data_IF_402368507036
#
_entry.id   IF_402368507036
#
_cell.length_a   1.000
_cell.length_b   1.000
_cell.length_c   1.000
_cell.angle_alpha   90.00
_cell.angle_beta   90.00
_cell.angle_gamma   90.00
#
_symmetry.space_group_name_H-M   'P 1'
#
loop_
_entity.id
_entity.type
_entity.pdbx_description
1 polymer ?
#
# COMPACT_ATOMS: atom_id res chain seq x y z
N UNK A 1 -11.75 -28.73 -2.91
CA UNK A 1 -10.13 -27.99 -2.23
C UNK A 1 -10.11 -26.52 -2.20
N UNK A 2 -10.79 -25.55 -1.47
CA UNK A 2 -10.73 -24.17 -1.52
C UNK A 2 -9.35 -23.87 -0.25
N UNK A 3 -8.25 -23.45 -1.32
CA UNK A 3 -7.35 -23.11 -0.57
C UNK A 3 -7.62 -21.86 0.07
N UNK A 4 -7.83 -21.46 1.29
CA UNK A 4 -8.40 -20.19 1.75
C UNK A 4 -7.11 -19.13 1.93
N UNK A 5 -7.42 -18.16 0.90
CA UNK A 5 -6.33 -17.27 0.27
C UNK A 5 -5.98 -16.36 1.78
N UNK A 6 -5.10 -16.46 2.20
CA UNK A 6 -4.68 -16.06 3.56
C UNK A 6 -3.82 -14.84 3.26
N UNK A 7 -4.97 -13.25 3.11
CA UNK A 7 -4.23 -12.22 2.62
C UNK A 7 -3.22 -12.22 3.63
N UNK A 8 -2.26 -11.76 3.31
CA UNK A 8 -0.98 -11.61 4.25
C UNK A 8 -0.71 -9.66 4.20
N UNK A 9 -0.77 -9.40 5.36
CA UNK A 9 -0.83 -8.33 6.16
C UNK A 9 1.16 -7.79 5.37
N UNK A 10 1.03 -6.74 5.31
CA UNK A 10 2.36 -6.14 4.92
C UNK A 10 2.04 -4.64 5.66
N UNK A 11 3.25 -4.17 6.46
CA UNK A 11 3.19 -3.07 7.78
C UNK A 11 4.34 -2.24 7.11
N UNK A 12 3.98 -1.21 6.33
CA UNK A 12 5.28 -0.22 6.19
C UNK A 12 5.90 0.28 7.64
N UNK A 13 7.03 0.61 7.84
CA UNK A 13 7.47 1.11 9.12
C UNK A 13 7.35 2.40 9.63
N UNK A 14 7.73 3.52 10.70
CA UNK A 14 8.04 4.42 10.71
C UNK A 14 9.42 4.80 9.50
N UNK A 15 10.33 3.74 9.48
CA UNK A 15 11.73 4.07 8.34
C UNK A 15 11.48 3.86 7.31
N UNK A 16 11.83 5.04 6.58
CA UNK A 16 11.53 5.38 5.19
C UNK A 16 12.54 3.96 4.43
N UNK A 17 11.19 3.22 3.46
CA UNK A 17 11.70 1.56 2.95
C UNK A 17 11.82 0.44 3.82
N UNK A 18 11.43 0.52 4.87
CA UNK A 18 11.10 -0.59 5.65
C UNK A 18 9.94 -1.14 5.64
N UNK A 19 9.36 -2.36 5.32
CA UNK A 19 8.03 -2.96 5.82
C UNK A 19 8.32 -4.35 6.19
N UNK A 20 7.56 -4.17 7.43
CA UNK A 20 7.40 -5.61 8.33
C UNK A 20 6.07 -6.45 7.86
N UNK A 21 6.81 -7.78 7.98
CA UNK A 21 6.22 -8.91 7.70
C UNK A 21 5.48 -9.69 9.00
N UNK A 22 4.35 -9.67 9.30
CA UNK A 22 4.27 -9.96 10.67
C UNK A 22 4.40 -11.72 10.86
N UNK A 23 3.10 -11.71 9.74
CA UNK A 23 3.30 -13.10 9.47
C UNK A 23 4.35 -14.28 9.10
N UNK A 24 5.49 -13.69 8.74
CA UNK A 24 6.83 -14.10 8.57
C UNK A 24 7.52 -14.20 9.46
N UNK A 25 7.64 -12.78 11.09
CA UNK A 25 8.61 -12.97 11.39
C UNK A 25 9.64 -12.12 10.80
N UNK A 26 8.82 -11.37 9.51
CA UNK A 26 10.79 -11.17 8.56
C UNK A 26 10.46 -9.18 8.71
N UNK A 27 11.51 -8.49 7.99
CA UNK A 27 11.61 -7.36 7.33
C UNK A 27 12.73 -7.46 6.29
N UNK A 28 11.77 -6.32 5.38
CA UNK A 28 12.96 -6.07 4.29
C UNK A 28 12.92 -4.23 4.15
N UNK A 29 14.11 -3.63 3.20
CA UNK A 29 13.91 -2.48 3.13
C UNK A 29 13.95 -2.73 1.14
N UNK A 30 13.04 -1.81 0.64
CA UNK A 30 12.99 -1.08 -0.30
C UNK A 30 13.60 -0.15 -0.73
N UNK A 31 14.46 -0.03 -1.59
CA UNK A 31 15.09 1.61 -1.95
C UNK A 31 13.78 2.64 -2.60
N UNK A 32 13.43 3.65 -2.58
CA UNK A 32 12.80 4.85 -2.67
C UNK A 32 11.71 4.74 -3.57
N UNK A 33 12.31 3.97 -5.42
CA UNK A 33 11.29 3.84 -6.14
C UNK A 33 10.97 2.11 -6.17
N UNK A 34 11.97 1.31 -5.51
CA UNK A 34 10.98 0.08 -5.17
C UNK A 34 9.67 0.51 -4.03
N UNK A 35 9.94 1.49 -3.28
CA UNK A 35 9.04 1.39 -1.75
C UNK A 35 8.03 2.13 -2.86
N UNK A 36 8.10 3.09 -3.46
CA UNK A 36 6.82 3.83 -4.10
C UNK A 36 6.31 2.81 -4.45
N UNK A 37 6.78 2.09 -5.53
CA UNK A 37 5.37 1.14 -6.37
C UNK A 37 5.21 0.52 -5.59
N UNK A 38 5.52 -0.07 -4.47
CA UNK A 38 5.35 -1.47 -3.51
C UNK A 38 3.76 -0.61 -3.07
N UNK A 39 3.87 0.85 -2.47
CA UNK A 39 2.90 1.51 -1.38
C UNK A 39 2.22 2.05 -2.62
N UNK A 40 2.33 2.08 -4.03
CA UNK A 40 1.16 2.59 -5.12
C UNK A 40 0.15 1.30 -4.87
N UNK A 41 0.94 0.26 -5.00
CA UNK A 41 -0.16 -1.46 -5.47
C UNK A 41 -0.87 -1.63 -4.31
N UNK A 42 -0.30 -1.14 -2.90
CA UNK A 42 -0.43 -1.36 -1.64
C UNK A 42 -1.93 -0.94 -1.61
N UNK A 43 -1.86 0.62 -2.38
CA UNK A 43 -3.18 1.07 -1.99
C UNK A 43 -4.27 1.12 -3.29
N UNK A 44 -3.98 0.09 -4.09
CA UNK A 44 -4.55 -0.05 -5.77
C UNK A 44 -4.97 -1.56 -5.06
N UNK A 45 -5.80 -2.36 -4.28
CA UNK A 45 -6.12 -3.94 -4.66
C UNK A 45 -7.28 -4.51 -5.98
N UNK A 46 -7.41 -3.55 -6.84
CA UNK A 46 -8.46 -3.11 -7.91
C UNK A 46 -6.86 -3.76 -8.69
N UNK A 47 -5.77 -3.01 -8.45
CA UNK A 47 -4.39 -3.14 -9.58
C UNK A 47 -4.42 -2.21 -10.75
N UNK A 48 -3.58 -1.79 -11.30
CA UNK A 48 -3.14 -0.88 -12.16
C UNK A 48 -2.80 -1.24 -12.95
N UNK A 49 -3.19 -0.99 -14.76
CA UNK A 49 -2.49 -0.72 -15.83
C UNK A 49 -0.94 0.24 -15.95
N UNK A 50 0.15 -0.76 -16.32
CA UNK A 50 1.44 -0.42 -16.27
C UNK A 50 1.78 1.08 -16.83
N UNK A 51 0.83 0.89 -18.04
CA UNK A 51 0.97 2.34 -19.01
C UNK A 51 0.07 3.80 -18.02
N UNK A 52 -1.13 3.20 -17.12
CA UNK A 52 -1.60 4.06 -16.49
C UNK A 52 -1.30 4.63 -15.74
N UNK A 53 0.45 4.34 -15.10
CA UNK A 53 1.03 4.82 -13.86
C UNK A 53 0.99 6.40 -13.77
N UNK A 54 1.28 7.02 -15.02
CA UNK A 54 1.62 8.24 -14.94
C UNK A 54 0.19 8.97 -14.34
N UNK A 55 -0.99 8.56 -15.09
CA UNK A 55 -2.51 8.77 -14.12
C UNK A 55 -2.43 9.30 -12.55
N UNK A 56 -1.82 8.29 -11.86
CA UNK A 56 -1.30 8.63 -10.46
C UNK A 56 0.37 9.04 -10.37
N UNK A 57 0.84 10.07 -11.09
CA UNK A 57 1.52 10.45 -10.81
C UNK A 57 1.35 11.84 -9.11
N UNK A 58 0.59 12.32 -8.89
CA UNK A 58 0.64 12.84 -8.00
C UNK A 58 0.42 12.01 -6.66
N UNK A 59 0.13 10.77 -6.38
CA UNK A 59 0.04 9.41 -5.36
C UNK A 59 1.80 9.43 -5.43
N UNK A 60 2.59 9.41 -6.46
CA UNK A 60 3.71 8.40 -7.25
C UNK A 60 4.88 9.44 -6.74
N UNK A 61 4.56 11.13 -6.17
CA UNK A 61 5.04 12.03 -6.13
C UNK A 61 5.66 12.11 -4.47
N UNK A 62 4.19 11.84 -3.95
CA UNK A 62 3.64 11.83 -2.52
C UNK A 62 4.33 10.93 -1.76
N UNK A 63 4.24 9.90 -2.42
CA UNK A 63 5.01 8.29 -1.90
C UNK A 63 6.41 8.66 -1.89
N UNK A 64 6.84 9.18 -3.47
CA UNK A 64 8.33 8.96 -3.26
C UNK A 64 8.93 10.44 -2.31
N UNK A 65 8.46 11.46 -2.09
CA UNK A 65 8.77 12.33 -1.87
C UNK A 65 8.81 11.80 0.07
N UNK A 66 7.99 10.31 0.73
CA UNK A 66 8.02 10.30 1.85
C UNK A 66 9.03 9.11 1.89
N UNK A 67 9.79 8.65 0.77
CA UNK A 67 10.53 7.74 1.18
C UNK A 67 11.72 7.84 0.16
N UNK A 68 12.09 9.19 0.00
CA UNK A 68 12.92 9.87 -0.48
C UNK A 68 14.09 10.49 1.12
N UNK A 69 15.38 10.62 1.40
CA UNK A 69 16.04 10.77 1.87
C UNK A 69 16.42 12.49 1.60
N UNK A 70 16.04 13.16 -0.19
CA UNK A 70 16.53 14.12 -0.72
C UNK A 70 15.26 14.79 -1.32
N UNK A 71 15.06 15.77 -0.71
CA UNK A 71 14.73 17.00 -0.67
C UNK A 71 14.78 17.66 -2.12
N UNK A 72 15.04 17.05 -3.03
CA UNK A 72 15.47 17.40 -4.84
C UNK A 72 14.22 16.79 -5.63
N UNK A 73 13.39 17.94 -6.08
CA UNK A 73 12.50 17.86 -6.62
C UNK A 73 12.70 17.36 -8.16
N UNK A 74 13.86 18.11 -8.78
CA UNK A 74 14.56 17.32 -10.19
C UNK A 74 14.90 15.69 -10.15
N UNK A 75 15.81 15.13 -8.90
CA UNK A 75 15.85 13.80 -8.74
C UNK A 75 14.67 12.96 -9.07
N UNK A 76 13.57 13.83 -7.66
CA UNK A 76 12.30 13.11 -7.69
C UNK A 76 11.66 13.01 -9.14
N UNK A 77 11.29 13.99 -9.95
CA UNK A 77 10.72 14.11 -11.28
C UNK A 77 11.68 13.00 -12.39
N UNK A 78 12.81 12.97 -12.01
CA UNK A 78 13.54 12.28 -13.09
C UNK A 78 13.29 10.90 -12.80
N UNK A 79 13.33 10.43 -11.50
CA UNK A 79 12.95 8.91 -11.07
C UNK A 79 11.48 8.59 -11.42
N UNK A 80 10.72 9.10 -11.34
CA UNK A 80 9.18 8.84 -12.01
C UNK A 80 8.79 9.49 -12.79
N UNK A 81 9.35 10.10 -14.17
CA UNK A 81 9.53 10.02 -15.45
C UNK A 81 9.89 8.87 -15.73
N UNK A 82 11.13 8.13 -15.36
CA UNK A 82 11.93 6.78 -15.47
C UNK A 82 10.95 5.53 -15.06
N UNK A 83 10.26 5.71 -14.13
CA UNK A 83 9.72 4.44 -13.65
C UNK A 83 8.37 4.73 -14.68
N UNK A 84 7.71 5.65 -14.90
CA UNK A 84 6.22 5.59 -15.95
C UNK A 84 6.46 5.91 -17.42
N UNK A 85 7.97 5.51 -18.24
CA UNK A 85 8.77 5.77 -19.16
C UNK A 85 7.90 4.66 -20.20
N UNK A 86 7.23 4.88 -21.55
CA UNK A 86 6.96 3.79 -21.86
C UNK A 86 7.39 2.48 -22.16
N UNK A 87 8.95 2.69 -22.34
CA UNK A 87 9.22 1.71 -22.50
C UNK A 87 9.07 0.08 -21.05
N UNK A 88 8.56 0.69 -19.93
CA UNK A 88 8.49 0.49 -18.75
C UNK A 88 9.59 -0.80 -18.41
N UNK A 89 10.88 -0.55 -19.17
CA UNK A 89 12.34 -1.05 -18.33
C UNK A 89 12.47 -0.97 -17.54
N UNK A 90 12.21 0.45 -16.47
CA UNK A 90 12.58 0.84 -15.24
C UNK A 90 11.74 0.02 -14.14
N UNK A 91 10.51 0.15 -14.51
CA UNK A 91 9.14 -0.34 -13.97
C UNK A 91 8.92 -2.23 -13.36
N UNK A 92 9.75 -2.82 -14.87
CA UNK A 92 10.05 -4.30 -14.90
C UNK A 92 10.75 -4.70 -13.90
N UNK A 93 12.02 -3.83 -14.21
CA UNK A 93 13.59 -4.17 -12.96
C UNK A 93 13.22 -4.23 -12.18
N UNK A 94 12.27 -2.58 -11.63
CA UNK A 94 12.06 -2.28 -9.66
C UNK A 94 11.05 -3.84 -9.29
N UNK A 95 9.82 -4.31 -10.11
CA UNK A 95 9.06 -5.42 -9.44
C UNK A 95 9.86 -6.74 -9.61
N UNK A 96 11.03 -6.73 -10.20
CA UNK A 96 11.49 -8.11 -10.33
C UNK A 96 12.59 -8.34 -9.05
N UNK A 97 13.33 -6.59 -8.78
CA UNK A 97 13.86 -6.16 -7.86
C UNK A 97 13.40 -6.49 -6.37
N UNK A 98 11.77 -6.25 -6.15
CA UNK A 98 11.03 -6.10 -5.43
C UNK A 98 10.62 -7.66 -4.71
N UNK A 99 10.39 -8.42 -6.06
CA UNK A 99 10.48 -9.91 -5.99
C UNK A 99 11.25 -10.66 -4.90
N UNK A 100 12.91 -10.28 -5.90
CA UNK A 100 13.99 -10.85 -5.65
C UNK A 100 14.22 -10.47 -3.87
N UNK A 101 14.04 -9.05 -2.88
CA UNK A 101 13.60 -9.15 -1.61
C UNK A 101 13.03 -10.13 -0.77
N UNK A 102 11.96 -9.66 -1.63
CA UNK A 102 10.66 -10.71 -0.75
C UNK A 102 11.72 -11.76 -0.61
N UNK A 103 11.54 -12.58 -1.56
CA UNK A 103 12.70 -13.71 -1.73
C UNK A 103 13.42 -14.38 -0.86
N UNK A 104 14.16 -13.33 -0.90
CA UNK A 104 15.32 -13.26 0.27
C UNK A 104 14.87 -13.36 1.63
N UNK A 105 14.37 -12.63 2.01
CA UNK A 105 13.96 -12.35 3.89
C UNK A 105 13.01 -13.74 4.04
N UNK A 106 12.12 -14.30 2.62
CA UNK A 106 10.93 -15.00 3.97
C UNK A 106 11.14 -16.45 3.24
N UNK A 107 12.05 -16.60 1.82
CA UNK A 107 11.55 -17.87 0.96
C UNK A 107 10.76 -17.74 0.08
N UNK A 108 10.99 -18.18 -1.43
CA UNK A 108 10.66 -18.49 -2.39
C UNK A 108 8.76 -18.63 -2.16
N UNK A 109 8.76 -19.94 -1.43
CA UNK A 109 7.23 -20.14 -1.36
C UNK A 109 6.41 -19.16 -0.39
N UNK A 110 7.02 -18.78 0.71
CA UNK A 110 5.92 -17.82 1.33
C UNK A 110 6.27 -16.08 0.09
N UNK A 111 7.15 -16.13 0.16
CA UNK A 111 6.82 -14.94 -1.20
C UNK A 111 6.06 -14.40 -2.04
N UNK A 112 5.41 -15.68 -2.45
CA UNK A 112 4.66 -15.69 -3.67
C UNK A 112 3.05 -15.15 -3.56
N UNK A 113 2.68 -14.64 -2.05
CA UNK A 113 1.67 -14.22 -1.52
C UNK A 113 2.08 -12.25 -1.86
N UNK A 114 2.69 -12.25 -1.72
CA UNK A 114 3.58 -10.46 -1.70
C UNK A 114 3.91 -10.09 -2.82
N UNK A 115 4.27 -10.75 -4.11
CA UNK A 115 4.54 -10.03 -5.34
C UNK A 115 3.29 -9.42 -6.40
N UNK A 116 3.78 -8.45 -6.71
CA UNK A 116 2.82 -7.61 -8.26
C UNK A 116 2.97 -8.37 -8.75
N UNK A 117 1.31 -9.32 -9.43
CA UNK A 117 1.68 -9.77 -10.45
C UNK A 117 0.48 -9.39 -11.79
N UNK A 118 1.15 -9.93 -12.83
CA UNK A 118 0.02 -9.24 -13.90
C UNK A 118 -0.74 -10.70 -13.79
N UNK A 119 -2.31 -9.92 -14.20
CA UNK A 119 -3.51 -10.46 -14.16
C UNK A 119 -4.24 -10.50 -15.55
N UNK A 120 -4.91 -11.65 -15.81
CA UNK A 120 -5.57 -11.89 -17.48
C UNK A 120 -6.15 -10.25 -17.68
N UNK A 121 -6.96 -9.98 -17.09
CA UNK A 121 -7.00 -8.02 -17.56
C UNK A 121 -6.13 -7.04 -17.86
N UNK A 122 -4.65 -7.66 -17.90
CA UNK A 122 -3.70 -6.70 -17.68
C UNK A 122 -3.23 -5.99 -16.96
N UNK A 123 -3.77 -5.82 -15.68
CA UNK A 123 -3.58 -5.44 -14.25
C UNK A 123 -2.88 -5.89 -14.15
N UNK A 124 -1.48 -5.13 -12.90
CA UNK A 124 -0.93 -5.56 -11.99
C UNK A 124 -1.46 -5.58 -10.51
N UNK A 125 -1.16 -6.23 -9.73
CA UNK A 125 -2.06 -6.23 -8.31
C UNK A 125 -0.97 -7.11 -7.32
N UNK A 126 -1.36 -7.07 -5.89
CA UNK A 126 -0.65 -7.60 -5.43
C UNK A 126 -1.56 -8.18 -4.28
N UNK A 127 -1.28 -9.30 -4.12
CA UNK A 127 -2.22 -10.28 -2.60
C UNK A 127 -1.93 -10.19 -1.60
N UNK A 128 -1.00 -9.58 -1.27
CA UNK A 128 -0.72 -8.22 -0.33
C UNK A 128 -1.48 -7.14 0.55
N UNK A 129 -2.54 -7.12 1.45
CA UNK A 129 -2.97 -5.87 1.52
C UNK A 129 -1.93 -5.21 2.75
N UNK A 130 -2.14 -3.99 2.63
CA UNK A 130 -2.10 -2.96 3.83
C UNK A 130 -2.42 -3.03 5.12
N UNK A 131 -2.11 -3.61 5.96
CA UNK A 131 -2.72 -3.93 7.50
C UNK A 131 -2.35 -2.57 7.85
N UNK A 132 -3.44 -1.64 7.90
CA UNK A 132 -3.34 -0.70 8.82
C UNK A 132 -3.76 -1.18 10.01
N UNK A 133 -2.30 -1.06 10.82
CA UNK A 133 -2.18 -1.40 11.95
C UNK A 133 -3.68 -0.68 12.90
N UNK A 134 -4.57 -1.60 13.24
CA UNK A 134 -5.09 -1.58 14.11
C UNK A 134 -4.94 -0.66 15.21
N UNK A 135 -5.18 0.68 14.90
CA UNK A 135 -5.09 1.81 16.03
C UNK A 135 -7.14 1.30 16.21
N UNK A 136 -7.54 0.57 17.10
CA UNK A 136 -8.69 0.80 17.76
C UNK A 136 -8.65 1.84 18.35
N UNK A 137 -8.74 2.78 17.82
CA UNK A 137 -9.82 3.83 18.63
C UNK A 137 -11.87 3.83 17.72
N UNK A 138 -11.75 3.69 18.77
CA UNK A 138 -13.53 3.79 18.77
C UNK A 138 -13.97 5.65 18.25
N UNK A 139 -14.37 5.49 17.51
CA UNK A 139 -15.89 6.15 16.61
C UNK A 139 -16.30 5.89 15.78
N UNK A 140 -17.52 4.67 15.59
CA UNK A 140 -18.66 4.91 14.81
C UNK A 140 -19.55 6.52 15.27
N UNK A 141 -19.63 6.82 13.81
CA UNK A 141 -21.10 8.02 14.06
C UNK A 141 -22.07 7.35 14.52
N UNK A 142 -22.37 6.96 15.83
CA UNK A 142 -23.67 6.35 16.09
C UNK A 142 -24.78 7.49 15.34
N UNK A 143 -25.29 6.87 14.47
CA UNK A 143 -27.15 7.61 14.49
C UNK A 143 -27.44 7.96 15.81
N UNK A 144 -27.01 9.21 15.72
CA UNK A 144 -28.17 10.27 16.75
C UNK A 144 -29.01 10.39 16.13
N UNK A 145 -30.34 9.13 16.27
CA UNK A 145 -32.03 9.52 16.39
C UNK A 145 -32.07 10.75 17.25
N UNK A 146 -32.78 11.99 17.06
CA UNK A 146 -33.04 13.12 17.97
C UNK A 146 -34.20 12.16 18.87
N UNK A 147 -33.63 11.76 20.02
CA UNK A 147 -34.29 11.83 21.47
C UNK A 147 -35.61 12.64 21.37
N UNK A 148 -36.65 12.99 21.54
CA UNK A 148 -37.82 13.90 21.91
C UNK A 148 -37.48 14.34 23.51
N UNK A 149 -37.65 15.52 23.44
CA UNK A 149 -37.47 15.76 24.95
C UNK A 149 -38.79 15.48 25.88
N UNK A 150 -37.97 14.85 27.26
CA UNK A 150 -38.95 14.57 28.47
C UNK A 150 -39.62 15.50 28.66
N UNK A 151 -41.02 15.29 28.91
CA UNK A 151 -41.93 15.69 29.92
C UNK A 151 -41.98 16.36 31.17
N UNK A 152 -42.31 17.62 31.03
CA UNK A 152 -42.40 18.37 32.32
C UNK A 152 -42.99 17.98 33.40
N UNK A 153 -42.65 18.23 34.67
CA UNK A 153 -42.98 17.65 35.60
C UNK A 153 -44.57 18.65 36.32
N UNK A 154 -45.56 18.08 36.60
CA UNK A 154 -46.56 19.39 36.92
C UNK A 154 -46.13 19.44 38.61
N UNK A 155 -46.62 21.24 38.98
CA UNK A 155 -46.53 21.04 40.04
C UNK A 155 -47.29 22.97 40.50
N UNK A 156 -48.07 22.51 41.06
CA UNK A 156 -49.59 23.66 41.82
C UNK A 156 -48.65 24.67 42.55
N UNK A 157 -48.61 25.71 42.23
CA UNK A 157 -49.53 26.48 43.25
C UNK A 157 -49.95 27.69 42.83
#
# INVERSE_FOLDING_TARGET
>A
MSKSCHIRPVVPDSRRGWFQLPSEGARLCLNPAESTLYRLFLGHPEGLVADDLVLHWKELWNIYAHESCFDDPQLRENALVSLCSESKRVFYSNIARIKRKFVNAIGARKARGYYIKRYPNGRYRTLATLAVANMADATTPTTAQPTAPPNAPPRQV
#
